data_IF_211872877590
#
_entry.id   IF_211872877590
#
_cell.length_a   1.000
_cell.length_b   1.000
_cell.length_c   1.000
_cell.angle_alpha   90.00
_cell.angle_beta   90.00
_cell.angle_gamma   90.00
#
_symmetry.space_group_name_H-M   'P 1'
#
loop_
_entity.id
_entity.type
_entity.pdbx_description
1 polymer ?
#
# COMPACT_ATOMS: atom_id res chain seq x y z
N UNK A 1 -2.72 -13.64 -1.61
CA UNK A 1 -1.60 -13.96 -2.24
C UNK A 1 -0.56 -14.78 -1.23
N UNK A 2 -0.25 -14.46 -0.07
CA UNK A 2 0.82 -14.53 0.69
C UNK A 2 0.45 -15.36 1.63
N UNK A 3 -0.83 -16.16 1.99
CA UNK A 3 -1.17 -16.82 3.26
C UNK A 3 -1.62 -15.99 4.55
N UNK A 4 -1.64 -14.97 5.15
CA UNK A 4 -1.98 -14.12 5.82
C UNK A 4 -1.01 -14.00 6.86
N UNK A 5 0.02 -14.76 6.45
CA UNK A 5 1.28 -15.19 7.80
C UNK A 5 2.12 -14.45 8.41
N UNK A 6 1.27 -13.02 8.96
CA UNK A 6 2.38 -11.74 9.18
C UNK A 6 3.55 -11.49 10.53
N UNK A 7 4.61 -12.09 10.52
CA UNK A 7 5.57 -12.19 11.31
C UNK A 7 6.46 -10.53 11.43
N UNK A 8 6.21 -10.26 12.56
CA UNK A 8 6.93 -8.73 12.99
C UNK A 8 6.33 -7.91 12.07
N UNK A 9 5.60 -8.03 11.23
CA UNK A 9 4.85 -6.89 10.43
C UNK A 9 3.24 -6.12 10.66
N UNK A 10 3.85 -5.49 12.34
CA UNK A 10 2.73 -5.28 13.21
C UNK A 10 2.30 -3.28 12.51
N UNK A 11 1.26 -3.10 12.79
CA UNK A 11 1.39 -1.62 12.85
C UNK A 11 0.40 -1.10 13.95
N UNK A 12 -0.03 -1.82 15.16
CA UNK A 12 -0.77 -1.06 16.19
C UNK A 12 0.09 -0.24 17.00
N UNK A 13 1.06 -0.45 16.45
CA UNK A 13 1.83 1.00 17.86
C UNK A 13 2.35 2.22 16.99
N UNK A 14 1.24 2.76 16.05
CA UNK A 14 1.52 4.27 15.45
C UNK A 14 1.23 5.18 16.75
N UNK A 15 2.05 6.37 16.54
CA UNK A 15 1.28 7.20 17.60
C UNK A 15 0.32 8.49 16.76
N UNK A 16 -0.10 8.94 16.93
CA UNK A 16 -1.53 10.01 17.01
C UNK A 16 -0.37 11.33 16.04
N UNK A 17 -0.12 10.89 14.77
CA UNK A 17 0.66 11.67 13.88
C UNK A 17 0.45 13.28 14.05
N UNK A 18 -0.92 13.83 14.21
CA UNK A 18 -1.54 15.10 14.28
C UNK A 18 -1.02 15.58 15.41
N UNK A 19 -0.66 14.87 16.72
CA UNK A 19 -0.23 15.35 17.50
C UNK A 19 1.11 15.39 17.76
N UNK A 20 1.66 14.28 17.15
CA UNK A 20 3.50 14.65 16.77
C UNK A 20 3.24 15.56 15.88
N UNK A 21 3.17 16.10 14.53
CA UNK A 21 3.24 17.52 14.24
C UNK A 21 3.00 18.46 14.97
N UNK A 22 2.10 18.94 15.72
CA UNK A 22 1.99 19.62 16.80
C UNK A 22 3.06 19.94 17.42
N UNK A 23 3.86 19.10 18.22
CA UNK A 23 4.31 19.18 19.27
C UNK A 23 6.00 19.47 18.36
N UNK A 24 5.97 19.37 17.26
CA UNK A 24 7.32 19.80 16.38
C UNK A 24 6.90 21.41 15.78
N UNK A 25 6.04 22.00 16.04
CA UNK A 25 5.66 23.09 15.29
C UNK A 25 4.92 22.94 14.29
N UNK A 26 4.69 22.03 13.39
CA UNK A 26 4.03 21.49 12.08
C UNK A 26 2.38 21.27 12.68
N UNK A 27 1.67 21.77 11.11
CA UNK A 27 0.44 21.19 11.33
C UNK A 27 0.38 19.72 10.88
N UNK A 28 -1.04 18.95 11.84
CA UNK A 28 -1.44 17.73 11.45
C UNK A 28 -2.70 17.33 11.17
N UNK A 29 -2.79 16.72 9.81
CA UNK A 29 -3.86 16.69 9.03
C UNK A 29 -4.48 15.48 9.15
N UNK A 30 -5.59 15.06 9.47
CA UNK A 30 -6.17 13.85 9.01
C UNK A 30 -7.53 12.93 8.29
N UNK A 31 -7.16 12.64 7.33
CA UNK A 31 -8.54 12.24 6.81
C UNK A 31 -8.69 10.04 6.88
N UNK A 32 -10.05 10.24 7.16
CA UNK A 32 -10.29 8.98 7.57
C UNK A 32 -11.01 8.48 6.70
N UNK A 33 -11.70 8.96 5.84
CA UNK A 33 -12.88 8.66 4.46
C UNK A 33 -12.09 8.99 3.22
N UNK A 34 -12.74 8.14 1.99
CA UNK A 34 -12.13 8.80 1.04
C UNK A 34 -12.68 10.32 0.60
N UNK A 35 -13.79 10.62 1.27
CA UNK A 35 -14.78 12.17 0.93
C UNK A 35 -13.74 13.02 1.35
N UNK A 36 -13.39 12.87 2.33
CA UNK A 36 -12.17 13.93 3.13
C UNK A 36 -11.16 14.31 2.44
N UNK A 37 -10.29 13.57 1.79
CA UNK A 37 -8.94 13.27 0.90
C UNK A 37 -9.02 14.59 0.27
N UNK A 38 -9.73 15.01 -0.37
CA UNK A 38 -9.33 16.27 -1.59
C UNK A 38 -9.88 17.74 -0.68
N UNK A 39 -10.36 17.37 0.51
CA UNK A 39 -10.22 19.07 1.42
C UNK A 39 -8.92 19.12 2.29
N UNK A 40 -8.70 17.76 2.65
CA UNK A 40 -6.91 17.41 3.55
C UNK A 40 -6.00 18.20 2.64
N UNK A 41 -6.46 17.47 1.37
CA UNK A 41 -4.80 18.13 0.64
C UNK A 41 -5.09 19.19 0.02
N UNK A 42 -6.19 19.76 -0.46
CA UNK A 42 -6.57 21.13 -0.18
C UNK A 42 -6.06 21.99 0.86
N UNK A 43 -6.25 22.10 1.91
CA UNK A 43 -5.73 22.16 3.30
C UNK A 43 -4.24 22.37 3.07
N UNK A 44 -3.74 20.98 3.01
CA UNK A 44 -2.57 20.89 3.26
C UNK A 44 -1.33 22.02 2.14
N UNK A 45 -2.10 21.61 1.30
CA UNK A 45 -1.30 22.91 0.67
C UNK A 45 -1.21 24.60 0.01
N UNK A 46 -2.73 25.15 1.11
CA UNK A 46 -2.52 25.72 1.30
C UNK A 46 -1.83 26.63 2.07
N UNK A 47 -1.31 26.29 3.69
CA UNK A 47 -0.71 26.10 4.86
C UNK A 47 0.67 26.68 4.14
N UNK A 48 0.83 27.84 4.74
CA UNK A 48 2.39 28.37 4.75
C UNK A 48 3.41 28.02 5.92
N UNK A 49 3.04 26.51 6.37
CA UNK A 49 4.59 25.57 7.63
C UNK A 49 4.24 24.60 7.14
N UNK A 50 5.25 23.97 7.72
CA UNK A 50 5.39 22.07 7.50
C UNK A 50 3.84 21.69 7.54
N UNK A 51 3.50 20.46 7.02
CA UNK A 51 2.26 19.56 7.22
C UNK A 51 2.78 18.04 7.28
N UNK A 52 2.16 17.38 8.49
CA UNK A 52 1.80 16.34 8.16
C UNK A 52 0.57 15.88 7.68
N UNK A 53 0.18 15.24 6.98
CA UNK A 53 -1.24 14.20 6.42
C UNK A 53 -1.57 12.91 6.57
N UNK A 54 -2.81 12.53 7.69
CA UNK A 54 -2.31 11.31 7.78
C UNK A 54 -3.47 10.78 7.21
N UNK A 55 -3.26 10.00 6.04
CA UNK A 55 -4.47 9.23 5.64
C UNK A 55 -4.93 8.14 5.74
N UNK A 56 -5.57 7.62 6.11
CA UNK A 56 -6.26 6.32 6.75
C UNK A 56 -6.34 5.42 5.08
N UNK A 57 -6.35 4.50 4.98
CA UNK A 57 -6.12 3.54 4.09
C UNK A 57 -6.50 2.04 4.33
N UNK A 58 -7.10 1.12 3.96
CA UNK A 58 -7.14 0.25 3.42
C UNK A 58 -5.94 -0.97 3.67
N UNK A 59 -5.47 -1.31 4.75
CA UNK A 59 -4.18 -2.06 4.86
C UNK A 59 -4.16 -3.35 4.65
N UNK A 60 -5.11 -3.79 3.62
CA UNK A 60 -5.52 -5.53 2.85
C UNK A 60 -5.24 -5.12 1.50
N UNK A 61 -5.09 -3.58 0.89
CA UNK A 61 -4.93 -3.25 -0.46
C UNK A 61 -3.38 -3.97 -1.14
N UNK A 62 -3.51 -4.51 -2.36
CA UNK A 62 -2.29 -4.56 -2.24
C UNK A 62 -1.59 -3.64 -4.26
N UNK A 63 -0.38 -3.88 -4.32
CA UNK A 63 0.24 -3.20 -5.36
C UNK A 63 -0.30 -4.04 -6.70
N UNK A 64 -0.67 -3.36 -7.52
CA UNK A 64 -1.18 -4.09 -8.89
C UNK A 64 -0.35 -3.14 -9.81
N UNK A 65 -0.21 -3.30 -11.27
CA UNK A 65 0.18 -4.58 -11.92
C UNK A 65 1.70 -5.61 -11.08
N UNK A 66 1.27 -6.62 -10.86
CA UNK A 66 2.47 -7.34 -10.22
C UNK A 66 3.10 -8.36 -10.91
N UNK A 67 3.99 -8.54 -11.38
CA UNK A 67 4.74 -10.01 -11.78
C UNK A 67 5.42 -10.43 -11.14
N UNK A 68 4.76 -11.55 -10.67
CA UNK A 68 5.65 -12.69 -9.87
C UNK A 68 6.65 -13.03 -9.86
N UNK A 69 7.13 -13.54 -8.55
CA UNK A 69 8.87 -13.88 -8.89
C UNK A 69 8.95 -15.19 -10.00
N UNK A 70 9.75 -15.30 -10.37
CA UNK A 70 9.92 -16.23 -11.34
C UNK A 70 8.89 -16.28 -12.79
N UNK A 71 7.88 -15.29 -13.22
CA UNK A 71 7.22 -14.75 -14.26
C UNK A 71 7.81 -14.24 -15.43
N UNK A 72 7.35 -14.38 -16.48
CA UNK A 72 7.73 -13.51 -17.90
C UNK A 72 7.53 -12.12 -17.31
N UNK A 73 7.52 -11.15 -18.26
CA UNK A 73 7.34 -9.40 -17.89
C UNK A 73 5.55 -9.62 -18.52
N UNK A 74 5.22 -10.58 -19.53
CA UNK A 74 3.66 -10.54 -20.16
C UNK A 74 3.22 -11.25 -19.49
N UNK A 75 3.04 -11.98 -17.90
CA UNK A 75 2.41 -12.25 -17.46
C UNK A 75 2.13 -11.46 -16.02
N UNK A 76 1.62 -11.12 -16.38
CA UNK A 76 1.07 -9.83 -14.84
C UNK A 76 0.23 -10.27 -14.45
N UNK A 77 -0.03 -10.19 -13.18
CA UNK A 77 -1.35 -10.03 -12.26
C UNK A 77 -1.94 -8.83 -12.25
N UNK A 78 -3.31 -8.68 -12.46
CA UNK A 78 -4.02 -7.54 -12.68
C UNK A 78 -4.68 -7.22 -11.13
N UNK A 79 -5.13 -6.01 -11.34
CA UNK A 79 -6.32 -5.50 -9.90
C UNK A 79 -7.43 -6.53 -10.10
N UNK A 80 -8.04 -6.59 -8.45
CA UNK A 80 -9.17 -7.76 -9.46
C UNK A 80 -10.62 -6.76 -9.48
N UNK A 81 -10.35 -5.46 -10.08
CA UNK A 81 -10.83 -4.89 -11.01
C UNK A 81 -10.89 -4.87 -12.58
N UNK A 82 -9.55 -5.32 -13.09
CA UNK A 82 -8.73 -5.35 -14.36
C UNK A 82 -9.75 -6.85 -15.35
N UNK A 83 -10.57 -6.31 -15.88
CA UNK A 83 -11.51 -7.86 -16.55
C UNK A 83 -10.49 -8.53 -17.92
N UNK A 84 -9.57 -8.19 -17.75
CA UNK A 84 -8.47 -8.98 -18.93
C UNK A 84 -8.73 -10.23 -18.47
N UNK A 85 -9.20 -11.02 -18.99
CA UNK A 85 -9.01 -12.42 -19.26
C UNK A 85 -7.51 -13.14 -18.69
N UNK A 86 -7.32 -13.74 -17.65
CA UNK A 86 -6.23 -14.79 -17.74
C UNK A 86 -6.49 -15.61 -19.07
N UNK A 87 -5.38 -15.52 -19.79
CA UNK A 87 -5.36 -17.04 -20.67
C UNK A 87 -4.21 -18.02 -20.28
N UNK A 88 -3.43 -18.28 -19.70
CA UNK A 88 -2.31 -18.67 -19.50
C UNK A 88 -2.66 -19.20 -17.50
N UNK A 89 -3.27 -20.68 -17.17
CA UNK A 89 -2.78 -21.02 -16.43
C UNK A 89 -2.55 -22.35 -16.57
N UNK A 90 -1.66 -23.07 -16.97
CA UNK A 90 -1.15 -24.46 -16.95
C UNK A 90 0.14 -24.39 -17.03
N UNK A 91 0.56 -25.55 -15.59
CA UNK A 91 2.27 -25.93 -15.20
C UNK A 91 3.22 -24.69 -14.81
N UNK A 92 3.58 -25.02 -14.21
CA UNK A 92 4.12 -26.14 -13.48
C UNK A 92 4.34 -26.32 -11.47
N UNK A 93 3.89 -27.55 -10.82
CA UNK A 93 4.07 -28.03 -9.77
C UNK A 93 5.94 -28.77 -9.76
N UNK A 94 6.91 -28.96 -9.21
CA UNK A 94 7.95 -29.36 -8.97
C UNK A 94 9.16 -28.82 -10.00
N UNK A 95 9.91 -28.42 -9.41
CA UNK A 95 11.61 -28.43 -8.97
C UNK A 95 12.36 -28.14 -7.40
N UNK A 96 12.61 -28.68 -7.68
CA UNK A 96 14.58 -27.88 -6.39
C UNK A 96 14.91 -27.38 -6.57
N UNK A 97 14.96 -26.41 -5.27
CA UNK A 97 16.78 -26.20 -5.47
C UNK A 97 17.40 -24.45 -6.25
N UNK A 98 17.40 -23.12 -5.66
CA UNK A 98 18.12 -22.41 -6.44
C UNK A 98 18.23 -21.01 -4.89
N UNK A 99 19.45 -21.89 -4.30
CA UNK A 99 20.31 -20.70 -3.54
C UNK A 99 21.08 -19.95 -4.36
N UNK A 100 20.61 -18.78 -4.38
CA UNK A 100 21.75 -17.69 -4.96
C UNK A 100 22.48 -16.73 -3.78
N UNK A 101 23.65 -16.60 -3.96
CA UNK A 101 24.21 -15.76 -3.00
C UNK A 101 24.31 -14.32 -3.67
#
# INVERSE_FOLDING_TARGET
>A
LHGGRYSESYMDSLPDFVMLAESFGAVGLRAKKPKDVDSVIKEMIRIKKPVIADICIDETENCFPMIPSGSAHNEMLLGPEDHSKDKNKESAEDNEGMILV
#
